data_IF_110275352795
#
_entry.id   IF_110275352795
#
_cell.length_a   1.000
_cell.length_b   1.000
_cell.length_c   1.000
_cell.angle_alpha   90.00
_cell.angle_beta   90.00
_cell.angle_gamma   90.00
#
_symmetry.space_group_name_H-M   'P 1'
#
loop_
_entity.id
_entity.type
_entity.pdbx_description
1 polymer ?
#
# COMPACT_ATOMS: atom_id res chain seq x y z
N UNK A 1 -10.05 -1.26 -32.40
CA UNK A 1 -10.94 0.27 -33.33
C UNK A 1 -12.10 0.30 -33.20
N UNK A 2 -12.95 0.16 -32.90
CA UNK A 2 -14.31 1.04 -32.70
C UNK A 2 -15.06 0.41 -30.77
N UNK A 3 -14.64 -0.61 -30.56
CA UNK A 3 -15.03 -1.03 -29.33
C UNK A 3 -13.90 0.08 -28.03
N UNK A 4 -13.03 0.01 -28.80
CA UNK A 4 -11.57 0.87 -28.18
C UNK A 4 -11.55 2.43 -28.19
N UNK A 5 -12.08 2.67 -29.04
CA UNK A 5 -12.29 3.87 -29.72
C UNK A 5 -13.98 4.38 -28.17
N UNK A 6 -14.64 3.69 -28.12
CA UNK A 6 -15.71 3.55 -27.30
C UNK A 6 -15.57 3.78 -26.08
N UNK A 7 -14.37 2.89 -25.26
CA UNK A 7 -14.25 2.62 -24.50
C UNK A 7 -13.00 4.18 -23.79
N UNK A 8 -12.41 4.22 -25.17
CA UNK A 8 -11.78 5.42 -24.77
C UNK A 8 -12.67 7.08 -24.42
N UNK A 9 -13.64 7.12 -24.86
CA UNK A 9 -14.76 8.06 -24.44
C UNK A 9 -15.38 8.07 -23.39
N UNK A 10 -15.63 6.52 -22.55
CA UNK A 10 -15.65 6.36 -20.92
C UNK A 10 -14.70 6.40 -20.03
N UNK A 11 -12.95 6.54 -20.36
CA UNK A 11 -12.23 6.73 -19.78
C UNK A 11 -11.56 8.39 -19.48
N UNK A 12 -12.00 8.96 -18.24
CA UNK A 12 -11.85 10.11 -18.00
C UNK A 12 -10.82 10.40 -16.44
N UNK A 13 -9.42 11.29 -17.11
CA UNK A 13 -8.77 11.25 -16.13
C UNK A 13 -9.32 12.09 -14.72
N UNK A 14 -9.22 11.47 -13.66
CA UNK A 14 -9.46 12.11 -12.47
C UNK A 14 -8.36 12.82 -11.63
N UNK A 15 -8.42 13.89 -10.79
CA UNK A 15 -7.16 14.45 -9.71
C UNK A 15 -7.51 13.12 -8.31
N UNK A 16 -6.70 12.47 -8.10
CA UNK A 16 -6.38 12.19 -7.43
C UNK A 16 -6.94 12.55 -5.66
N UNK A 17 -6.52 12.14 -4.20
CA UNK A 17 -6.56 12.57 -3.00
C UNK A 17 -5.13 13.72 -3.17
N UNK A 18 -5.58 14.76 -1.97
CA UNK A 18 -4.73 16.08 -2.12
C UNK A 18 -2.96 16.12 -2.44
N UNK A 19 -2.35 17.13 -3.13
CA UNK A 19 -1.63 16.62 -3.51
C UNK A 19 -0.04 16.91 -1.85
N UNK A 20 1.19 16.30 -1.97
CA UNK A 20 2.24 16.75 -1.31
C UNK A 20 2.96 17.46 -1.36
N UNK A 21 3.77 18.22 -1.08
CA UNK A 21 4.68 19.25 -1.13
C UNK A 21 5.87 19.17 -0.58
N UNK A 22 7.14 19.20 -1.29
CA UNK A 22 8.55 19.56 -1.09
C UNK A 22 8.97 20.27 0.31
N UNK A 23 8.46 21.28 0.38
CA UNK A 23 8.37 22.22 1.94
C UNK A 23 6.43 22.62 1.95
N UNK A 24 6.83 23.02 3.56
CA UNK A 24 5.27 24.02 3.65
C UNK A 24 5.48 25.48 3.05
N UNK A 25 6.65 26.19 3.32
CA UNK A 25 6.43 27.05 2.31
C UNK A 25 7.17 27.33 1.05
N UNK A 26 6.97 27.19 0.20
CA UNK A 26 7.32 26.93 -1.25
C UNK A 26 8.24 28.00 -1.67
N UNK A 27 9.65 27.14 -1.81
CA UNK A 27 10.70 28.33 -1.97
C UNK A 27 11.98 28.16 -3.09
N UNK A 28 12.25 28.74 -4.06
CA UNK A 28 13.22 28.48 -5.31
C UNK A 28 14.06 27.15 -4.61
N UNK A 29 14.03 25.66 -5.72
CA UNK A 29 14.44 24.49 -5.43
C UNK A 29 14.33 23.93 -4.33
N UNK A 30 12.62 24.38 -3.72
CA UNK A 30 12.22 23.46 -2.84
C UNK A 30 10.73 23.73 -2.91
N UNK A 31 9.77 23.83 -3.76
CA UNK A 31 8.74 24.07 -4.59
C UNK A 31 7.87 23.05 -4.98
N UNK A 32 8.59 21.61 -4.65
CA UNK A 32 7.66 20.82 -5.76
C UNK A 32 6.58 20.04 -5.18
N UNK A 33 5.25 19.97 -6.09
CA UNK A 33 4.19 19.37 -5.57
C UNK A 33 4.58 17.59 -5.89
N UNK A 34 3.83 17.06 -5.26
CA UNK A 34 3.56 15.43 -5.64
C UNK A 34 2.09 14.87 -5.54
N UNK A 35 1.81 14.51 -6.84
CA UNK A 35 -0.06 14.60 -7.11
C UNK A 35 -0.03 13.27 -7.61
N UNK A 36 -1.24 12.38 -6.59
CA UNK A 36 -1.67 11.27 -7.52
C UNK A 36 -3.27 11.85 -8.29
N UNK A 37 -2.99 10.44 -9.37
CA UNK A 37 -4.09 10.67 -10.30
C UNK A 37 -4.56 9.51 -10.65
N UNK A 38 -6.23 9.22 -11.23
CA UNK A 38 -6.50 8.14 -11.71
C UNK A 38 -7.29 8.04 -12.64
N UNK A 39 -7.12 6.75 -13.48
CA UNK A 39 -7.85 7.16 -15.30
C UNK A 39 -9.16 5.99 -14.75
N UNK A 40 -10.49 6.42 -15.19
CA UNK A 40 -11.73 5.90 -14.84
C UNK A 40 -11.67 4.95 -15.65
N UNK A 41 -12.60 3.37 -15.32
CA UNK A 41 -12.41 2.55 -16.39
C UNK A 41 -11.44 1.71 -16.64
N UNK A 42 -10.58 2.57 -16.69
CA UNK A 42 -8.85 1.45 -17.28
C UNK A 42 -8.47 1.25 -15.39
N UNK A 43 -8.77 2.04 -14.35
CA UNK A 43 -8.43 1.91 -13.21
C UNK A 43 -6.44 2.15 -13.18
N UNK A 44 -6.24 2.59 -13.67
CA UNK A 44 -4.40 3.15 -13.60
C UNK A 44 -4.10 4.44 -12.82
N UNK A 45 -3.41 4.32 -12.26
CA UNK A 45 -2.70 6.17 -11.24
C UNK A 45 -1.75 5.97 -12.11
N UNK A 46 -1.05 7.38 -11.80
CA UNK A 46 -0.02 8.35 -12.14
C UNK A 46 0.54 8.93 -10.54
N UNK A 47 1.97 9.08 -10.78
CA UNK A 47 2.24 9.66 -9.37
C UNK A 47 2.97 11.05 -10.28
N UNK A 48 2.74 11.90 -9.80
CA UNK A 48 3.56 13.08 -10.71
C UNK A 48 4.21 14.31 -10.00
N UNK A 49 5.45 14.85 -10.54
CA UNK A 49 6.18 15.74 -9.97
C UNK A 49 6.02 17.20 -10.45
N UNK A 50 5.44 17.87 -10.27
CA UNK A 50 5.12 19.50 -10.62
C UNK A 50 5.70 20.43 -9.44
N UNK A 51 6.07 21.63 -10.27
CA UNK A 51 6.90 22.56 -9.45
C UNK A 51 5.61 23.20 -9.32
N UNK A 52 5.59 24.17 -7.75
CA UNK A 52 4.30 25.03 -7.88
C UNK A 52 5.15 26.43 -8.35
N UNK A 53 4.67 28.02 -8.62
CA UNK A 53 4.65 28.59 -9.14
C UNK A 53 4.55 29.53 -8.07
N UNK A 54 5.63 30.38 -7.79
CA UNK A 54 6.60 30.52 -6.37
C UNK A 54 5.33 32.12 -6.52
N UNK A 55 5.01 32.74 -7.36
CA UNK A 55 4.16 34.14 -7.65
C UNK A 55 2.51 33.89 -7.67
N UNK A 56 2.51 32.98 -8.21
CA UNK A 56 1.57 32.49 -8.11
C UNK A 56 0.37 31.50 -7.36
N UNK A 57 1.67 31.00 -6.92
CA UNK A 57 0.93 29.77 -6.44
C UNK A 57 0.18 28.55 -6.94
N UNK A 58 0.26 28.31 -8.40
CA UNK A 58 -0.40 27.80 -8.87
C UNK A 58 0.81 26.69 -9.38
N UNK A 59 0.36 25.28 -9.87
CA UNK A 59 0.92 24.22 -10.52
C UNK A 59 1.89 24.85 -11.48
N UNK A 60 3.11 24.64 -12.05
CA UNK A 60 3.55 24.61 -13.11
C UNK A 60 3.12 23.84 -14.23
N UNK A 61 2.79 23.72 -15.52
CA UNK A 61 1.78 22.89 -16.56
C UNK A 61 3.33 22.13 -16.96
N UNK A 62 4.77 22.01 -16.99
CA UNK A 62 5.51 21.40 -16.70
C UNK A 62 5.39 19.84 -15.75
N UNK A 63 5.88 18.71 -16.53
CA UNK A 63 5.78 17.40 -15.46
C UNK A 63 7.08 17.08 -15.40
N UNK A 64 7.80 16.99 -14.21
CA UNK A 64 9.38 16.71 -13.85
C UNK A 64 9.50 15.42 -14.24
N UNK A 65 8.82 14.92 -13.53
CA UNK A 65 8.69 13.04 -13.89
C UNK A 65 7.49 12.30 -13.51
N UNK A 66 7.02 11.62 -14.23
CA UNK A 66 5.57 10.67 -13.57
C UNK A 66 6.04 9.02 -13.01
N UNK A 67 5.65 8.57 -12.18
CA UNK A 67 6.33 7.87 -12.08
C UNK A 67 5.50 6.19 -12.62
N UNK A 68 4.16 6.42 -13.38
CA UNK A 68 3.77 5.52 -14.14
C UNK A 68 4.74 4.86 -15.31
N UNK A 69 5.46 5.87 -16.03
CA UNK A 69 6.20 5.50 -17.15
C UNK A 69 7.51 4.94 -16.40
N UNK A 70 7.46 5.69 -15.61
CA UNK A 70 9.13 4.61 -15.25
C UNK A 70 8.59 3.70 -14.61
N UNK A 71 7.97 3.14 -13.98
CA UNK A 71 7.00 2.20 -13.16
C UNK A 71 7.22 0.87 -14.47
N UNK A 72 6.39 1.71 -15.61
CA UNK A 72 6.23 0.07 -16.96
C UNK A 72 7.56 -0.43 -17.48
N UNK A 73 8.23 0.75 -17.44
CA UNK A 73 9.89 0.67 -17.82
C UNK A 73 10.35 -0.39 -17.31
N UNK A 74 10.19 -0.95 -15.87
CA UNK A 74 10.72 -2.03 -14.72
C UNK A 74 10.33 -3.50 -15.19
N UNK A 75 9.32 -3.04 -15.81
CA UNK A 75 8.24 -4.71 -16.34
C UNK A 75 8.40 -5.20 -17.91
N UNK A 76 8.50 -6.20 -17.75
CA UNK A 76 8.66 -7.12 -19.12
C UNK A 76 7.80 -7.91 -19.23
N UNK A 77 7.63 -8.75 -20.58
CA UNK A 77 6.86 -9.84 -20.67
C UNK A 77 6.74 -10.98 -19.08
N UNK A 78 7.74 -11.51 -19.27
CA UNK A 78 8.35 -12.51 -18.03
C UNK A 78 9.21 -12.14 -17.56
N UNK A 79 9.75 -10.78 -16.49
CA UNK A 79 10.44 -10.85 -15.87
C UNK A 79 10.01 -9.28 -15.74
N UNK A 80 10.91 -9.00 -13.87
CA UNK A 80 10.33 -7.37 -13.34
C UNK A 80 11.56 -7.13 -12.64
N UNK A 81 12.07 -5.86 -12.57
CA UNK A 81 13.07 -5.61 -11.38
C UNK A 81 12.70 -5.03 -10.64
N UNK A 82 11.43 -5.02 -9.82
CA UNK A 82 10.80 -4.20 -8.92
C UNK A 82 10.70 -5.28 -7.54
N UNK A 83 11.15 -4.01 -6.47
CA UNK A 83 11.33 -4.14 -5.12
C UNK A 83 9.90 -4.29 -4.38
N UNK A 84 8.97 -5.68 -4.47
CA UNK A 84 7.79 -5.61 -3.33
C UNK A 84 8.16 -6.48 -2.23
N UNK A 85 7.63 -6.17 -1.30
CA UNK A 85 7.67 -6.19 0.02
C UNK A 85 6.49 -7.04 0.60
N UNK A 86 6.46 -7.98 0.99
CA UNK A 86 5.22 -8.42 2.20
C UNK A 86 6.26 -8.87 3.93
N UNK A 87 4.96 -8.36 4.76
CA UNK A 87 5.51 -8.81 6.12
C UNK A 87 4.97 -10.37 5.92
N UNK A 88 6.02 -11.14 6.59
CA UNK A 88 6.01 -12.67 6.71
C UNK A 88 4.72 -12.88 7.98
N UNK A 89 3.59 -13.26 8.04
CA UNK A 89 2.58 -13.37 9.30
C UNK A 89 3.48 -13.81 10.28
N UNK A 90 3.11 -13.59 11.31
CA UNK A 90 3.50 -13.98 12.40
C UNK A 90 4.94 -13.59 12.71
N UNK A 91 5.62 -13.06 12.36
CA UNK A 91 7.19 -12.27 12.88
C UNK A 91 7.52 -11.12 12.83
N UNK A 92 8.45 -10.13 12.25
CA UNK A 92 8.76 -8.82 12.25
C UNK A 92 9.81 -9.13 10.79
N UNK A 93 9.86 -10.08 10.16
CA UNK A 93 10.31 -10.29 8.95
C UNK A 93 9.69 -10.05 7.57
N UNK A 94 10.86 -9.01 6.94
CA UNK A 94 10.26 -8.42 5.57
C UNK A 94 10.57 -9.74 4.19
N UNK A 95 10.01 -9.91 3.65
CA UNK A 95 10.41 -10.93 2.30
C UNK A 95 9.76 -10.17 0.88
N UNK A 96 10.63 -10.72 0.22
CA UNK A 96 10.37 -10.15 -1.15
C UNK A 96 9.25 -11.03 -1.99
N UNK A 97 7.98 -10.36 -2.35
CA UNK A 97 6.81 -10.79 -3.41
C UNK A 97 7.31 -11.51 -4.38
N UNK A 98 7.96 -12.49 -4.61
CA UNK A 98 8.30 -13.24 -5.47
C UNK A 98 8.43 -14.78 -5.40
N UNK A 99 7.60 -15.63 -6.55
CA UNK A 99 7.67 -16.91 -6.65
C UNK A 99 7.98 -16.93 -8.35
N UNK A 100 8.99 -18.17 -8.09
CA UNK A 100 9.18 -18.35 -9.62
C UNK A 100 9.50 -17.04 -10.74
N UNK A 101 10.33 -16.04 -10.16
CA UNK A 101 10.12 -14.83 -10.60
C UNK A 101 11.68 -14.64 -11.53
N UNK A 102 11.33 -13.97 -12.91
CA UNK A 102 12.62 -13.56 -13.53
C UNK A 102 13.18 -12.41 -13.09
N UNK A 103 14.39 -11.79 -12.77
CA UNK A 103 15.20 -10.20 -13.10
C UNK A 103 15.28 -10.31 -14.62
N UNK A 104 15.04 -8.79 -14.61
CA UNK A 104 14.90 -8.39 -16.44
C UNK A 104 16.36 -7.74 -16.44
N UNK A 105 17.17 -7.75 -17.84
CA UNK A 105 18.44 -7.13 -18.45
C UNK A 105 18.18 -5.78 -18.51
N UNK A 106 18.95 -5.15 -19.06
CA UNK A 106 19.12 -4.39 -20.33
C UNK A 106 17.87 -4.17 -21.15
N UNK A 107 17.22 -5.43 -21.95
CA UNK A 107 16.58 -5.59 -23.20
C UNK A 107 15.11 -5.62 -22.61
N UNK A 108 14.61 -6.04 -21.22
CA UNK A 108 13.70 -6.24 -20.89
C UNK A 108 13.35 -7.98 -21.18
N UNK A 109 14.45 -8.47 -21.26
CA UNK A 109 14.54 -10.46 -21.39
C UNK A 109 14.63 -10.77 -20.05
N UNK A 110 14.18 -11.74 -19.80
CA UNK A 110 14.50 -12.84 -18.37
C UNK A 110 16.16 -13.16 -18.16
N UNK A 111 16.64 -13.02 -17.37
CA UNK A 111 17.88 -13.17 -16.44
C UNK A 111 17.91 -13.79 -15.27
N UNK A 112 19.23 -13.72 -14.98
CA UNK A 112 19.53 -14.61 -13.30
C UNK A 112 18.86 -15.92 -13.87
N UNK A 113 18.85 -16.42 -12.04
CA UNK A 113 18.19 -17.74 -11.33
C UNK A 113 16.69 -17.17 -11.10
N UNK A 114 15.84 -17.74 -11.02
CA UNK A 114 14.62 -17.96 -10.69
C UNK A 114 14.40 -17.73 -9.03
N UNK A 115 13.73 -16.47 -8.50
CA UNK A 115 14.04 -16.15 -7.43
C UNK A 115 12.42 -16.77 -6.36
N UNK A 116 12.29 -16.94 -5.46
CA UNK A 116 11.30 -17.52 -5.06
C UNK A 116 11.55 -17.23 -3.16
N UNK A 117 10.95 -15.55 -2.70
CA UNK A 117 11.05 -15.74 -1.16
C UNK A 117 9.58 -15.50 -0.30
N UNK A 118 8.34 -15.74 -1.35
CA UNK A 118 7.08 -15.55 -0.81
C UNK A 118 6.94 -16.92 0.18
N UNK A 119 6.85 -17.01 1.19
CA UNK A 119 6.88 -17.90 2.76
C UNK A 119 6.01 -18.59 2.09
N UNK A 120 5.93 -20.45 1.72
CA UNK A 120 4.98 -21.42 1.40
C UNK A 120 3.51 -21.41 2.23
N UNK A 121 3.64 -20.69 3.44
CA UNK A 121 2.32 -20.45 3.94
C UNK A 121 1.34 -19.35 3.09
N UNK A 122 1.74 -18.77 3.06
CA UNK A 122 1.34 -17.48 2.03
C UNK A 122 0.82 -17.71 0.59
N UNK A 123 2.03 -18.46 0.00
CA UNK A 123 1.55 -19.40 -1.54
C UNK A 123 0.23 -20.04 -1.19
N UNK A 124 0.05 -21.04 -0.42
CA UNK A 124 -0.54 -21.71 -0.35
C UNK A 124 -2.08 -20.85 0.40
N UNK A 125 -2.18 -19.81 1.03
CA UNK A 125 -2.76 -18.91 1.82
C UNK A 125 -3.82 -18.34 0.44
N UNK A 126 -2.78 -17.95 -0.35
CA UNK A 126 -3.78 -16.99 -1.54
C UNK A 126 -3.36 -17.19 -2.78
N UNK A 127 -2.71 -17.71 -2.71
CA UNK A 127 -2.41 -17.71 -4.67
C UNK A 127 -1.79 -19.25 -5.07
N UNK A 128 -2.31 -20.18 -3.92
CA UNK A 128 -2.28 -22.12 -4.55
C UNK A 128 -3.03 -22.51 -3.79
N UNK A 129 -4.34 -22.27 -4.24
CA UNK A 129 -5.31 -22.35 -3.10
C UNK A 129 -5.94 -23.67 -3.89
N UNK A 130 -5.78 -24.95 -3.73
CA UNK A 130 -6.24 -26.70 -4.37
C UNK A 130 -7.31 -26.50 -4.92
N UNK A 131 -7.83 -27.43 -5.61
CA UNK A 131 -8.67 -27.54 -6.29
C UNK A 131 -9.58 -28.81 -5.38
N UNK A 132 -9.17 -29.33 -4.42
CA UNK A 132 -10.15 -30.20 -3.49
C UNK A 132 -11.10 -29.11 -2.50
N UNK A 133 -10.55 -27.95 -2.66
CA UNK A 133 -11.02 -26.26 -1.53
C UNK A 133 -12.25 -25.69 -2.90
N UNK A 134 -12.82 -26.33 -3.81
CA UNK A 134 -13.19 -25.57 -4.83
C UNK A 134 -14.46 -24.78 -4.73
N UNK A 135 -15.20 -24.98 -3.43
CA UNK A 135 -16.22 -23.74 -3.57
C UNK A 135 -15.91 -23.01 -2.83
N UNK A 136 -16.03 -21.86 -3.86
CA UNK A 136 -15.99 -20.28 -3.88
C UNK A 136 -14.64 -19.65 -3.69
N UNK A 137 -13.51 -20.65 -4.07
CA UNK A 137 -11.98 -19.88 -4.65
C UNK A 137 -11.74 -19.10 -5.62
N UNK A 138 -10.34 -18.43 -5.38
CA UNK A 138 -9.45 -17.50 -6.11
C UNK A 138 -9.44 -18.20 -7.73
N UNK A 139 -9.80 -18.82 -8.62
CA UNK A 139 -9.82 -19.30 -9.83
C UNK A 139 -11.21 -19.21 -9.90
N UNK A 140 -12.00 -19.73 -9.52
CA UNK A 140 -13.70 -19.96 -9.82
C UNK A 140 -14.41 -18.66 -9.47
N UNK A 141 -13.77 -17.67 -8.55
CA UNK A 141 -14.15 -16.53 -8.15
C UNK A 141 -13.48 -15.46 -9.74
N UNK A 142 -12.50 -15.59 -10.40
CA UNK A 142 -12.52 -15.06 -11.81
C UNK A 142 -13.74 -15.17 -12.83
N UNK A 143 -13.70 -13.83 -13.18
CA UNK A 143 -15.40 -13.35 -14.71
C UNK A 143 -14.79 -14.61 -15.36
N UNK A 144 -13.79 -14.63 -16.07
CA UNK A 144 -13.25 -15.72 -16.92
C UNK A 144 -13.05 -17.51 -16.85
N UNK A 145 -13.03 -17.97 -15.75
CA UNK A 145 -12.86 -19.26 -15.61
C UNK A 145 -13.53 -19.85 -16.06
N UNK A 146 -15.05 -19.62 -16.42
CA UNK A 146 -15.97 -20.57 -16.87
C UNK A 146 -15.79 -20.63 -18.53
N UNK A 147 -14.24 -20.01 -19.01
CA UNK A 147 -14.08 -19.58 -20.22
C UNK A 147 -12.46 -21.10 -20.45
N UNK A 148 -11.67 -20.55 -19.10
CA UNK A 148 -10.72 -21.51 -18.95
C UNK A 148 -11.06 -22.91 -18.81
N UNK A 149 -9.58 -23.36 -20.50
CA UNK A 149 -9.58 -25.15 -19.78
C UNK A 149 -9.37 -25.63 -19.01
N UNK A 150 -9.32 -26.66 -18.49
CA UNK A 150 -8.81 -27.91 -17.91
C UNK A 150 -8.24 -28.92 -18.14
N UNK A 151 -7.74 -28.84 -18.79
CA UNK A 151 -6.59 -30.08 -19.80
C UNK A 151 -7.31 -31.43 -20.46
N UNK A 152 -8.64 -30.75 -20.38
CA UNK A 152 -9.49 -32.42 -21.06
C UNK A 152 -9.21 -31.89 -22.70
N UNK A 153 -9.24 -33.04 -23.53
CA UNK A 153 -9.29 -33.17 -24.55
C UNK A 153 -8.44 -32.74 -25.38
N UNK A 154 -7.01 -32.44 -24.97
CA UNK A 154 -5.90 -32.07 -25.33
C UNK A 154 -5.35 -30.80 -24.96
N UNK A 155 -6.41 -30.32 -24.29
CA UNK A 155 -5.97 -27.98 -24.18
C UNK A 155 -5.16 -28.16 -23.22
N UNK A 156 -4.63 -26.82 -23.13
CA UNK A 156 -3.64 -26.87 -22.22
C UNK A 156 -4.87 -26.94 -20.72
N UNK A 157 -4.49 -27.03 -19.10
CA UNK A 157 -4.81 -26.68 -18.33
C UNK A 157 -4.53 -25.07 -17.62
N UNK A 158 -5.51 -24.39 -18.21
CA UNK A 158 -5.16 -22.77 -17.85
C UNK A 158 -5.69 -22.37 -16.58
N UNK A 159 -6.96 -23.85 -15.70
CA UNK A 159 -6.97 -23.30 -14.51
C UNK A 159 -6.12 -23.71 -13.80
N UNK A 160 -5.24 -24.51 -13.86
CA UNK A 160 -4.00 -24.79 -12.89
C UNK A 160 -2.86 -23.78 -13.39
N UNK A 161 -2.29 -23.64 -14.52
CA UNK A 161 -1.66 -22.66 -14.53
C UNK A 161 -1.93 -21.02 -14.39
N UNK A 162 -3.28 -20.79 -13.96
CA UNK A 162 -4.16 -19.52 -13.84
C UNK A 162 -3.33 -18.93 -12.37
N UNK A 163 -3.04 -19.68 -11.15
CA UNK A 163 -2.91 -20.09 -9.93
C UNK A 163 -1.15 -19.93 -10.12
N UNK A 164 -1.18 -19.80 -8.49
CA UNK A 164 0.59 -19.86 -7.94
C UNK A 164 1.52 -18.66 -8.65
N UNK A 165 2.34 -19.43 -9.18
CA UNK A 165 3.58 -17.72 -9.69
C UNK A 165 3.47 -17.03 -10.84
N UNK A 166 2.34 -17.99 -11.49
CA UNK A 166 1.94 -17.23 -12.74
C UNK A 166 1.16 -15.61 -12.30
N UNK A 167 0.15 -15.99 -11.56
CA UNK A 167 -0.39 -14.69 -10.41
C UNK A 167 0.02 -14.08 -9.98
N UNK A 168 1.13 -14.67 -9.16
CA UNK A 168 2.31 -13.41 -8.30
C UNK A 168 2.81 -12.48 -9.33
N UNK A 169 3.24 -13.24 -10.47
CA UNK A 169 4.05 -12.44 -11.24
C UNK A 169 3.18 -11.78 -12.19
N UNK A 170 2.00 -11.54 -12.32
CA UNK A 170 1.04 -10.97 -12.87
C UNK A 170 1.18 -9.80 -12.37
N UNK A 171 0.90 -9.69 -10.58
CA UNK A 171 0.69 -9.13 -9.28
C UNK A 171 1.72 -7.89 -9.18
N UNK A 172 2.73 -8.07 -9.62
CA UNK A 172 4.62 -7.88 -9.93
C UNK A 172 4.24 -6.79 -10.91
N UNK A 173 3.54 -7.00 -11.81
CA UNK A 173 3.19 -6.43 -13.35
C UNK A 173 3.77 -6.53 -14.80
N UNK A 174 3.94 -8.24 -14.18
CA UNK A 174 4.53 -8.85 -15.58
C UNK A 174 3.16 -8.96 -16.73
N UNK A 175 3.91 -9.37 -17.83
CA UNK A 175 2.37 -8.64 -19.26
C UNK A 175 2.27 -10.07 -20.18
N UNK A 176 3.66 -10.87 -19.96
CA UNK A 176 3.36 -11.92 -20.86
C UNK A 176 1.94 -12.95 -21.29
N UNK A 177 0.88 -13.05 -19.33
CA UNK A 177 0.00 -13.77 -19.98
C UNK A 177 -1.29 -12.56 -19.75
N UNK A 178 -1.11 -11.14 -20.06
CA UNK A 178 -2.38 -10.16 -19.93
C UNK A 178 -3.04 -10.53 -21.65
N UNK A 179 -4.57 -10.57 -21.65
CA UNK A 179 -5.20 -10.52 -22.44
C UNK A 179 -5.79 -11.93 -22.91
N UNK A 180 -6.62 -12.02 -22.10
CA UNK A 180 -6.49 -13.88 -21.92
C UNK A 180 -7.42 -14.03 -23.08
N UNK A 181 -7.02 -15.44 -23.84
CA UNK A 181 -7.73 -16.23 -24.75
C UNK A 181 -7.79 -18.05 -24.25
N UNK A 182 -8.92 -18.13 -24.30
CA UNK A 182 -9.67 -19.89 -24.04
C UNK A 182 -8.37 -20.33 -24.78
N UNK A 183 -7.85 -21.90 -24.08
CA UNK A 183 -6.75 -22.61 -24.17
C UNK A 183 -5.55 -22.18 -24.88
N UNK A 184 -5.14 -21.03 -24.22
CA UNK A 184 -3.56 -20.57 -24.47
C UNK A 184 -2.77 -20.34 -22.72
N UNK A 185 -2.08 -19.44 -22.78
CA UNK A 185 -0.97 -18.97 -22.17
C UNK A 185 -1.22 -17.64 -21.45
N UNK A 186 -2.42 -16.88 -22.36
CA UNK A 186 -2.80 -15.64 -21.94
C UNK A 186 -4.02 -15.98 -20.95
N UNK A 187 -3.94 -15.16 -19.33
CA UNK A 187 -4.82 -15.78 -18.55
C UNK A 187 -5.41 -14.32 -18.18
N UNK A 188 -4.74 -13.82 -18.12
CA UNK A 188 -5.13 -12.45 -17.19
C UNK A 188 -6.16 -11.55 -18.06
N UNK A 189 -6.64 -10.03 -17.06
CA UNK A 189 -6.83 -9.15 -18.18
C UNK A 189 -5.68 -8.14 -18.75
N UNK A 190 -6.11 -7.35 -19.44
CA UNK A 190 -4.86 -6.62 -20.51
C UNK A 190 -4.70 -5.40 -19.20
N UNK A 191 -3.69 -4.62 -19.49
CA UNK A 191 -3.16 -3.45 -18.73
C UNK A 191 -2.97 -2.56 -19.49
N UNK A 192 -3.54 -1.56 -19.46
CA UNK A 192 -2.40 -0.16 -20.09
C UNK A 192 -1.41 0.29 -19.31
N UNK A 193 -1.38 0.31 -17.92
CA UNK A 193 -0.15 0.90 -16.98
C UNK A 193 -0.43 -0.32 -15.83
N UNK A 194 0.91 -0.58 -15.47
CA UNK A 194 0.99 -1.31 -14.20
C UNK A 194 0.79 -0.54 -12.23
N UNK A 195 1.16 0.90 -12.76
CA UNK A 195 0.24 1.31 -11.65
C UNK A 195 -0.74 1.23 -11.76
N UNK A 196 -1.64 0.82 -10.03
CA UNK A 196 -3.05 0.95 -10.22
C UNK A 196 -3.25 2.58 -9.57
N UNK A 197 -4.64 3.08 -9.52
CA UNK A 197 -5.51 4.09 -9.42
C UNK A 197 -4.56 4.96 -7.91
N UNK A 198 -4.58 5.87 -8.01
CA UNK A 198 -4.74 6.48 -6.51
C UNK A 198 -5.56 7.34 -6.50
N UNK A 199 -7.01 6.90 -5.81
CA UNK A 199 -8.05 8.01 -5.78
C UNK A 199 -8.14 8.56 -4.63
N UNK A 200 -7.78 7.91 -3.36
CA UNK A 200 -7.90 8.29 -1.64
C UNK A 200 -6.70 8.71 -1.24
N UNK A 201 -5.36 8.06 -1.67
CA UNK A 201 -4.52 8.60 -1.03
C UNK A 201 -3.83 9.55 -1.13
N UNK A 202 -3.53 10.33 -0.21
CA UNK A 202 -2.56 11.52 0.07
C UNK A 202 -1.26 10.87 -0.09
N UNK A 203 -0.45 11.33 -1.05
CA UNK A 203 0.93 11.21 -1.09
C UNK A 203 1.89 11.90 0.07
N UNK A 204 2.69 11.39 0.79
CA UNK A 204 3.09 11.71 2.06
C UNK A 204 4.92 11.94 1.66
N UNK A 205 5.25 13.08 1.32
CA UNK A 205 6.96 13.52 1.12
C UNK A 205 7.33 13.68 2.39
N UNK A 206 8.84 12.48 2.26
CA UNK A 206 9.46 12.49 3.30
C UNK A 206 11.25 12.79 3.04
N UNK A 207 11.69 14.02 4.08
CA UNK A 207 13.05 14.26 3.62
C UNK A 207 13.88 14.28 5.05
N UNK A 208 15.29 14.90 5.15
CA UNK A 208 15.85 15.38 6.79
C UNK A 208 14.39 15.66 8.10
N UNK A 209 14.40 14.97 8.94
CA UNK A 209 13.71 15.07 10.05
C UNK A 209 13.66 16.50 10.32
N UNK A 210 12.35 17.36 10.68
CA UNK A 210 12.70 18.88 11.10
C UNK A 210 11.73 18.70 12.59
N UNK A 211 11.18 17.84 13.11
CA UNK A 211 11.11 18.38 14.24
C UNK A 211 12.23 18.77 15.50
N UNK A 212 11.51 19.41 16.71
CA UNK A 212 12.41 19.65 17.58
C UNK A 212 12.18 19.09 19.30
N UNK A 213 11.97 17.73 19.15
CA UNK A 213 11.87 16.94 20.31
C UNK A 213 12.96 17.50 21.33
N UNK A 214 12.73 17.69 22.24
CA UNK A 214 13.81 17.27 24.05
C UNK A 214 14.02 16.38 24.05
N UNK A 215 13.63 14.92 23.73
CA UNK A 215 13.56 13.23 24.27
C UNK A 215 15.63 13.24 24.02
N UNK A 216 16.10 12.41 24.90
CA UNK A 216 17.35 12.35 24.77
C UNK A 216 17.76 11.99 23.37
N UNK A 217 18.68 12.31 22.95
CA UNK A 217 19.28 11.25 21.50
C UNK A 217 18.62 12.05 20.36
N UNK A 218 17.45 12.73 20.29
CA UNK A 218 16.85 13.28 19.08
C UNK A 218 17.65 14.15 18.27
N UNK A 219 18.32 15.00 18.99
CA UNK A 219 19.01 15.96 18.50
C UNK A 219 20.02 15.32 17.14
N UNK A 220 20.67 14.29 17.75
CA UNK A 220 21.85 13.20 17.54
C UNK A 220 21.08 12.61 16.10
N UNK A 221 20.32 12.16 16.05
CA UNK A 221 19.13 12.00 15.08
C UNK A 221 19.17 12.53 14.01
N UNK A 222 18.82 13.74 14.47
CA UNK A 222 18.34 14.78 13.24
C UNK A 222 19.19 15.04 12.47
N UNK A 223 20.68 15.44 13.40
CA UNK A 223 22.11 15.23 12.70
C UNK A 223 21.89 14.11 11.58
N UNK A 224 22.48 12.75 12.31
CA UNK A 224 22.32 11.81 11.57
C UNK A 224 21.63 11.40 10.24
N UNK A 225 20.13 12.22 10.12
CA UNK A 225 19.38 11.69 8.93
C UNK A 225 19.49 13.32 8.23
N UNK A 226 20.25 14.34 8.01
CA UNK A 226 20.39 15.22 7.34
C UNK A 226 20.44 15.28 5.84
N UNK A 227 21.24 13.91 5.62
CA UNK A 227 21.16 13.53 3.97
C UNK A 227 20.31 12.59 3.73
N UNK A 228 19.20 12.33 4.50
CA UNK A 228 18.33 11.38 3.90
C UNK A 228 17.68 11.59 3.16
N UNK A 229 17.63 10.61 1.96
CA UNK A 229 17.09 10.37 1.10
C UNK A 229 15.51 10.35 0.52
N UNK A 230 15.61 11.83 0.08
CA UNK A 230 13.90 12.23 0.15
C UNK A 230 13.11 10.86 -0.78
N UNK A 231 11.63 10.94 -0.16
CA UNK A 231 10.85 10.27 -0.49
C UNK A 231 9.65 10.18 -0.82
N UNK A 232 8.60 9.81 -1.81
CA UNK A 232 7.15 10.20 -1.83
C UNK A 232 6.75 8.59 -1.26
N UNK A 233 5.64 8.56 -0.30
CA UNK A 233 4.76 7.15 0.07
C UNK A 233 3.48 7.69 -0.57
N UNK A 234 3.01 6.62 -1.39
CA UNK A 234 1.25 6.98 -2.02
C UNK A 234 0.86 5.66 -1.94
N UNK A 235 -0.43 5.13 -1.35
CA UNK A 235 -1.14 3.92 -1.81
C UNK A 235 -1.57 3.88 -2.89
N UNK A 236 -1.94 2.60 -3.84
CA UNK A 236 -2.47 2.67 -4.76
C UNK A 236 -3.11 1.06 -5.04
N UNK A 237 -4.35 1.18 -5.90
CA UNK A 237 -5.28 -0.06 -6.19
C UNK A 237 -4.60 -1.02 -6.59
N UNK A 238 -3.61 -1.01 -6.63
CA UNK A 238 -3.15 -2.54 -7.43
C UNK A 238 -2.53 -3.01 -5.88
N UNK A 239 -2.34 -2.63 -4.80
CA UNK A 239 -2.40 -3.48 -3.69
C UNK A 239 -1.61 -2.63 -2.80
N UNK A 240 -0.45 -2.14 -2.95
CA UNK A 240 0.55 -1.40 -2.38
C UNK A 240 0.66 -0.36 -2.11
N UNK A 241 1.67 0.24 -0.79
CA UNK A 241 2.13 1.50 -0.68
C UNK A 241 3.39 1.64 -1.18
N UNK A 242 3.26 1.96 -2.57
CA UNK A 242 4.63 2.70 -3.35
C UNK A 242 5.60 3.69 -2.57
N UNK A 243 6.93 3.30 -2.61
CA UNK A 243 7.89 4.10 -2.28
C UNK A 243 8.45 4.76 -3.25
N UNK A 244 8.53 5.93 -4.11
CA UNK A 244 9.36 6.86 -4.76
C UNK A 244 10.27 7.40 -4.51
N UNK A 245 11.58 7.47 -5.35
CA UNK A 245 12.80 8.47 -5.06
C UNK A 245 12.49 10.37 -5.39
N UNK A 246 12.17 11.25 -4.80
CA UNK A 246 11.62 11.98 -4.97
C UNK A 246 13.25 13.51 -4.43
N UNK A 247 13.90 13.42 -4.94
CA UNK A 247 15.30 14.25 -4.70
C UNK A 247 14.57 15.72 -5.26
N UNK A 248 14.74 16.68 -4.58
CA UNK A 248 14.05 17.88 -4.80
C UNK A 248 15.87 18.73 -5.48
N UNK A 249 16.92 18.36 -5.24
CA UNK A 249 18.56 18.91 -5.10
C UNK A 249 19.00 18.13 -6.43
N UNK A 250 19.52 18.48 -6.86
CA UNK A 250 20.55 18.04 -8.08
C UNK A 250 21.98 17.33 -8.22
N UNK A 251 21.86 18.20 -6.48
CA UNK A 251 23.10 17.27 -6.35
C UNK A 251 22.76 16.08 -4.89
N UNK A 252 21.95 15.73 -5.07
CA UNK A 252 21.47 14.33 -4.35
C UNK A 252 21.64 13.25 -5.16
N UNK A 253 22.49 11.66 -5.15
CA UNK A 253 23.09 11.30 -5.57
C UNK A 253 21.91 10.48 -6.13
N UNK A 254 20.38 10.44 -5.74
CA UNK A 254 19.96 9.93 -6.57
C UNK A 254 18.68 10.66 -7.37
N UNK A 255 19.29 11.65 -7.78
CA UNK A 255 18.36 12.74 -8.79
C UNK A 255 18.38 12.14 -10.07
N UNK A 256 19.69 11.18 -10.44
CA UNK A 256 18.56 10.41 -11.90
C UNK A 256 17.51 9.73 -11.71
N UNK A 257 17.30 9.33 -10.16
CA UNK A 257 16.32 8.03 -10.10
C UNK A 257 14.65 8.64 -9.81
N UNK A 258 14.88 10.02 -9.75
CA UNK A 258 14.06 10.80 -9.51
C UNK A 258 12.32 10.27 -9.92
N UNK A 259 11.28 9.99 -9.48
CA UNK A 259 9.99 9.44 -9.75
C UNK A 259 10.14 7.70 -10.32
N UNK A 260 11.36 7.13 -9.76
CA UNK A 260 11.56 5.94 -9.73
C UNK A 260 11.03 4.92 -8.62
N UNK A 261 10.34 3.46 -8.47
CA UNK A 261 10.10 2.89 -7.48
C UNK A 261 11.14 2.62 -7.00
N UNK A 262 11.36 2.94 -5.82
CA UNK A 262 12.62 2.44 -4.79
C UNK A 262 11.96 0.94 -4.35
N UNK A 263 10.86 0.70 -3.65
CA UNK A 263 10.02 -0.43 -3.17
C UNK A 263 8.49 -0.22 -3.23
N UNK A 264 7.72 -1.49 -3.34
CA UNK A 264 6.58 -1.35 -2.69
C UNK A 264 6.21 -1.96 -1.85
N UNK A 265 5.40 -2.08 -0.75
CA UNK A 265 4.96 -2.91 0.19
C UNK A 265 3.42 -3.16 0.21
N UNK A 266 3.10 -4.84 0.20
CA UNK A 266 1.54 -5.04 0.46
C UNK A 266 1.14 -5.60 1.75
N UNK A 267 0.10 -4.91 2.50
CA UNK A 267 -0.08 -5.27 3.43
C UNK A 267 -0.66 -6.22 3.66
N UNK A 268 -0.83 -7.24 4.39
CA UNK A 268 -1.56 -8.55 4.65
C UNK A 268 -2.92 -9.11 4.74
N UNK A 269 -3.40 -7.75 5.26
CA UNK A 269 -5.01 -7.60 4.85
C UNK A 269 -5.70 -7.61 3.50
N UNK A 270 -4.92 -6.87 2.59
CA UNK A 270 -5.79 -6.70 1.07
C UNK A 270 -5.20 -8.31 0.71
N UNK A 271 -4.63 -9.26 0.71
CA UNK A 271 -3.57 -10.32 -0.31
C UNK A 271 -4.77 -10.87 -0.36
N UNK A 272 -5.81 -11.35 0.37
CA UNK A 272 -6.96 -12.35 -0.01
C UNK A 272 -7.55 -11.70 -1.38
N UNK A 273 -8.07 -10.68 -1.76
CA UNK A 273 -8.30 -9.85 -2.74
C UNK A 273 -7.71 -9.78 -3.66
N UNK A 274 -6.50 -9.42 -3.67
CA UNK A 274 -5.05 -9.30 -4.82
C UNK A 274 -5.58 -10.36 -6.24
N UNK A 275 -6.30 -11.32 -5.65
CA UNK A 275 -6.36 -12.12 -7.71
C UNK A 275 -7.55 -11.49 -8.26
N UNK A 276 -8.08 -10.35 -7.79
CA UNK A 276 -9.31 -9.82 -8.49
C UNK A 276 -8.95 -8.67 -9.49
N UNK A 277 -7.55 -8.31 -9.38
CA UNK A 277 -6.72 -7.31 -10.30
C UNK A 277 -6.29 -8.51 -11.41
N UNK A 278 -6.50 -9.41 -11.63
CA UNK A 278 -6.39 -10.27 -12.99
C UNK A 278 -7.67 -10.74 -13.83
N UNK A 279 -8.90 -10.55 -13.35
CA UNK A 279 -9.90 -10.25 -13.75
C UNK A 279 -10.22 -9.72 -14.78
N UNK A 280 -10.68 -9.97 -15.75
CA UNK A 280 -10.90 -9.61 -17.21
C UNK A 280 -12.40 -8.80 -17.23
N UNK A 281 -12.87 -8.65 -16.01
CA UNK A 281 -13.76 -7.58 -15.91
C UNK A 281 -13.67 -6.85 -15.15
N UNK A 282 -12.44 -6.89 -14.66
CA UNK A 282 -11.91 -5.86 -13.05
C UNK A 282 -12.43 -4.30 -13.85
N UNK A 283 -12.62 -3.64 -14.54
CA UNK A 283 -12.85 -2.45 -15.39
C UNK A 283 -14.76 -2.23 -14.35
N UNK A 284 -15.56 -3.25 -14.26
CA UNK A 284 -16.61 -3.10 -13.83
C UNK A 284 -16.75 -3.27 -12.35
N UNK A 285 -15.30 -4.79 -11.71
CA UNK A 285 -15.51 -4.96 -10.52
C UNK A 285 -14.45 -4.57 -9.81
N UNK A 286 -13.80 -3.68 -9.89
CA UNK A 286 -13.85 -2.71 -9.38
C UNK A 286 -13.38 -2.75 -7.45
N UNK A 287 -11.94 -2.67 -7.41
CA UNK A 287 -11.69 -2.81 -5.50
C UNK A 287 -10.69 -2.11 -5.20
N UNK A 288 -11.18 -1.03 -4.38
CA UNK A 288 -9.98 -0.69 -3.55
C UNK A 288 -9.10 -1.35 -2.74
N UNK A 289 -7.58 -1.31 -2.47
CA UNK A 289 -6.61 -2.08 -1.44
C UNK A 289 -6.04 -1.33 -0.88
N UNK A 290 -5.16 -0.72 -1.32
CA UNK A 290 -4.28 0.15 -0.19
C UNK A 290 -4.43 1.58 -0.69
N UNK A 291 -5.31 2.28 -0.32
CA UNK A 291 -6.46 3.82 -0.68
C UNK A 291 -5.94 4.46 0.40
N UNK A 292 -5.81 4.15 1.68
CA UNK A 292 -5.49 5.19 2.99
C UNK A 292 -4.37 5.91 2.49
N UNK A 293 -4.09 7.01 3.20
CA UNK A 293 -3.40 8.11 3.04
C UNK A 293 -2.24 7.94 4.27
N UNK A 294 -0.79 7.39 3.92
CA UNK A 294 0.43 7.49 4.60
C UNK A 294 0.35 8.57 5.60
N UNK A 295 0.72 7.78 7.02
CA UNK A 295 1.35 9.44 8.29
C UNK A 295 2.73 9.07 8.49
N UNK A 296 3.62 10.04 8.66
CA UNK A 296 5.24 9.70 9.00
C UNK A 296 5.08 10.49 10.36
N UNK A 297 5.91 9.95 11.11
CA UNK A 297 6.30 10.88 12.24
C UNK A 297 7.35 10.36 12.77
N UNK A 298 8.35 10.61 13.46
CA UNK A 298 9.42 10.45 14.32
C UNK A 298 9.15 9.80 15.79
N UNK A 299 9.62 8.47 16.11
CA UNK A 299 9.44 7.62 17.47
C UNK A 299 10.72 7.53 18.14
N UNK A 300 10.31 7.61 19.45
CA UNK A 300 11.82 6.81 20.24
C UNK A 300 11.29 5.05 19.98
N UNK A 301 12.07 4.28 20.00
CA UNK A 301 11.93 3.01 20.37
C UNK A 301 13.01 2.44 21.65
N UNK A 302 11.97 2.47 22.39
CA UNK A 302 12.64 2.02 23.88
C UNK A 302 13.22 0.57 23.97
N UNK A 303 12.53 -0.66 23.43
CA UNK A 303 13.23 -1.27 22.92
C UNK A 303 14.47 -1.83 22.20
N UNK A 304 14.18 -1.07 21.16
CA UNK A 304 15.49 -0.91 21.06
C UNK A 304 16.57 0.29 20.87
N UNK A 305 16.22 0.88 21.47
CA UNK A 305 17.24 2.30 22.33
C UNK A 305 17.80 3.14 21.13
N UNK A 306 16.32 3.45 20.26
CA UNK A 306 16.63 3.94 18.88
C UNK A 306 15.94 4.39 18.45
N UNK A 307 15.81 6.33 17.50
CA UNK A 307 14.99 7.00 16.88
C UNK A 307 14.91 6.31 15.28
N UNK A 308 13.51 6.48 15.68
CA UNK A 308 13.03 5.80 14.17
C UNK A 308 11.93 6.53 13.64
N UNK A 309 12.44 6.79 12.15
CA UNK A 309 11.06 7.68 11.32
C UNK A 309 9.97 6.23 11.02
N UNK A 310 8.63 6.38 11.44
CA UNK A 310 7.80 5.82 11.63
C UNK A 310 6.70 5.93 10.07
N UNK A 311 6.56 4.98 9.60
CA UNK A 311 5.39 5.35 8.45
C UNK A 311 4.06 4.21 8.97
N UNK A 312 3.00 4.96 9.17
CA UNK A 312 1.79 4.40 9.34
C UNK A 312 0.60 4.62 8.36
N UNK A 313 0.07 3.49 7.44
CA UNK A 313 -0.81 3.75 6.92
C UNK A 313 -2.10 3.01 7.04
N UNK A 314 -3.41 3.39 6.42
CA UNK A 314 -4.62 2.37 6.38
C UNK A 314 -5.06 2.12 5.33
N UNK A 315 -5.99 1.66 5.08
CA UNK A 315 -6.59 0.80 4.11
C UNK A 315 -7.78 1.42 3.00
N UNK A 316 -8.58 2.68 4.05
CA UNK A 316 -9.89 2.88 3.92
C UNK A 316 -11.15 1.89 3.60
N UNK A 317 -11.22 1.93 2.00
CA UNK A 317 -12.39 0.58 1.15
C UNK A 317 -11.67 -0.44 1.21
N UNK A 318 -10.17 -0.91 1.01
CA UNK A 318 -10.05 -1.95 0.82
C UNK A 318 -9.15 -2.77 1.60
N UNK A 319 -9.54 -2.15 2.90
CA UNK A 319 -9.66 -3.55 4.17
C UNK A 319 -9.43 -2.87 5.56
N UNK A 320 -9.65 -3.47 6.40
CA UNK A 320 -9.74 -4.24 7.85
C UNK A 320 -8.66 -3.70 8.68
N UNK A 321 -7.49 -3.20 8.24
CA UNK A 321 -6.44 -2.99 9.37
C UNK A 321 -5.55 -1.51 8.88
N UNK A 322 -4.53 -1.52 9.75
CA UNK A 322 -3.63 -0.21 9.35
C UNK A 322 -2.16 -1.42 9.19
N UNK A 323 -1.33 -0.51 8.98
CA UNK A 323 0.03 -1.10 8.68
C UNK A 323 1.13 -0.12 9.26
N UNK A 324 2.43 -0.67 9.90
CA UNK A 324 3.40 0.59 9.91
C UNK A 324 4.94 -0.30 9.48
N UNK A 325 5.73 0.40 9.43
CA UNK A 325 7.16 0.68 8.42
C UNK A 325 7.97 1.48 9.24
N UNK A 326 8.98 1.04 9.72
CA UNK A 326 10.23 2.11 9.51
C UNK A 326 10.93 2.01 8.45
N UNK A 327 10.83 3.54 8.16
CA UNK A 327 11.63 4.37 6.90
C UNK A 327 13.03 5.11 7.29
N UNK A 328 13.38 4.77 8.43
CA UNK A 328 14.48 5.64 8.72
C UNK A 328 15.88 5.53 7.77
N UNK A 329 15.79 4.18 7.28
CA UNK A 329 16.61 4.29 5.87
C UNK A 329 15.50 4.25 4.71
N UNK A 330 15.27 4.76 4.07
CA UNK A 330 14.42 4.96 2.71
C UNK A 330 14.68 3.37 2.01
N UNK A 331 15.57 3.13 1.91
CA UNK A 331 15.94 2.35 1.05
C UNK A 331 16.12 1.20 1.01
N UNK A 332 16.31 1.13 2.53
CA UNK A 332 16.07 -0.52 2.91
C UNK A 332 14.78 -0.02 4.43
N UNK A 333 13.46 -0.20 4.19
CA UNK A 333 12.27 -0.38 5.21
C UNK A 333 12.53 -1.54 5.80
N UNK A 334 11.66 -1.29 7.31
CA UNK A 334 11.68 -2.47 8.07
C UNK A 334 10.22 -2.81 8.27
N UNK A 335 9.56 -3.79 8.20
CA UNK A 335 8.30 -4.09 9.00
C UNK A 335 7.55 -3.90 10.54
N UNK A 336 7.54 -3.54 11.13
CA UNK A 336 6.78 -3.36 12.18
C UNK A 336 5.80 -3.84 12.95
N UNK A 337 5.08 -3.29 12.24
CA UNK A 337 3.33 -4.22 12.72
C UNK A 337 2.54 -3.98 11.87
N UNK A 338 1.17 -5.01 11.78
CA UNK A 338 0.39 -5.04 10.97
C UNK A 338 -0.82 -5.43 12.13
N UNK A 339 -2.19 -4.09 12.29
CA UNK A 339 -3.12 -3.97 13.28
C UNK A 339 -4.31 -4.09 12.41
N UNK A 340 -4.89 -5.31 12.55
CA UNK A 340 -6.02 -6.27 11.66
C UNK A 340 -7.00 -6.48 12.23
N UNK A 341 -8.18 -6.28 11.48
CA UNK A 341 -9.54 -7.55 12.06
C UNK A 341 -9.15 -8.42 12.02
N UNK A 342 -9.53 -9.05 13.53
CA UNK A 342 -8.95 -10.51 13.89
C UNK A 342 -9.79 -11.07 14.32
N UNK A 343 -9.86 -11.95 15.82
CA UNK A 343 -10.78 -12.41 16.45
C UNK A 343 -10.87 -11.48 17.61
N UNK A 344 -12.28 -11.58 18.35
CA UNK A 344 -12.51 -10.36 19.38
C UNK A 344 -11.45 -10.83 20.53
N UNK A 345 -10.75 -10.25 20.93
CA UNK A 345 -10.13 -10.63 22.34
C UNK A 345 -10.82 -10.15 23.14
N UNK A 346 -10.51 -11.06 24.31
CA UNK A 346 -11.38 -11.14 25.41
C UNK A 346 -10.92 -9.50 26.25
N UNK A 347 -9.63 -9.78 26.31
CA UNK A 347 -8.51 -8.18 27.09
C UNK A 347 -7.85 -7.83 25.53
N UNK A 348 -8.59 -6.63 24.80
CA UNK A 348 -8.04 -6.69 24.05
C UNK A 348 -6.21 -5.71 24.52
N UNK A 349 -6.04 -5.18 25.55
CA UNK A 349 -4.50 -5.02 26.05
C UNK A 349 -3.42 -5.63 25.57
N UNK A 350 -2.56 -5.58 25.20
CA UNK A 350 -1.56 -6.39 24.12
C UNK A 350 -1.29 -7.10 23.31
N UNK A 351 -2.98 -6.74 22.60
CA UNK A 351 -3.35 -7.56 21.65
C UNK A 351 -3.11 -6.96 20.66
N UNK A 352 -2.76 -7.91 18.90
CA UNK A 352 -2.24 -6.75 17.77
C UNK A 352 -2.77 -7.07 17.12
N UNK A 353 -4.51 -7.61 17.00
CA UNK A 353 -5.69 -7.24 16.23
C UNK A 353 -7.09 -7.05 17.05
N UNK A 354 -7.86 -6.72 16.87
CA UNK A 354 -9.03 -6.73 17.16
C UNK A 354 -10.61 -6.92 16.26
N UNK A 355 -11.92 -7.31 16.69
CA UNK A 355 -12.63 -8.17 15.79
C UNK A 355 -13.69 -6.82 15.26
N UNK A 356 -13.79 -5.32 16.15
CA UNK A 356 -13.88 -4.11 15.73
C UNK A 356 -13.21 -3.31 15.12
N UNK A 357 -12.04 -3.79 14.28
CA UNK A 357 -11.72 -3.00 13.03
C UNK A 357 -12.68 -3.04 11.70
N UNK A 358 -13.09 -1.94 11.42
CA UNK A 358 -13.86 -1.56 9.98
C UNK A 358 -12.79 -1.30 8.81
N UNK A 359 -13.75 -0.63 8.17
CA UNK A 359 -12.96 -0.02 6.85
C UNK A 359 -12.06 1.42 7.31
N UNK A 360 -10.59 1.78 7.20
CA UNK A 360 -10.13 2.51 8.33
C UNK A 360 -9.35 3.75 7.28
N UNK A 361 -10.40 4.24 7.46
CA UNK A 361 -11.16 5.81 6.60
C UNK A 361 -10.25 6.77 7.59
N UNK A 362 -10.01 6.71 9.18
CA UNK A 362 -9.18 7.33 9.74
C UNK A 362 -7.77 7.84 9.26
N UNK A 363 -7.16 8.95 9.91
CA UNK A 363 -5.68 8.97 9.46
C UNK A 363 -5.19 8.68 10.59
N UNK A 364 -4.24 7.83 10.96
CA UNK A 364 -3.26 7.75 11.97
C UNK A 364 -2.53 8.65 12.58
N UNK A 365 -2.80 9.15 14.03
CA UNK A 365 -1.95 9.67 14.26
C UNK A 365 -0.55 9.33 15.28
N UNK A 366 0.30 9.55 14.81
CA UNK A 366 1.71 9.38 16.11
C UNK A 366 2.15 10.39 16.63
N UNK A 367 2.20 10.03 18.53
CA UNK A 367 2.34 11.19 19.22
C UNK A 367 2.85 10.57 20.50
N UNK A 368 3.46 11.16 21.37
CA UNK A 368 3.54 10.72 22.72
C UNK A 368 2.58 11.05 23.86
N UNK A 369 2.25 9.81 24.29
CA UNK A 369 1.84 9.92 26.00
C UNK A 369 2.62 11.19 26.91
N UNK A 370 1.63 11.57 27.82
CA UNK A 370 2.35 12.22 29.35
C UNK A 370 3.37 11.24 29.61
N UNK A 371 3.44 10.10 29.93
CA UNK A 371 4.26 9.24 30.33
C UNK A 371 5.55 8.95 29.72
N UNK A 372 5.50 9.86 28.31
CA UNK A 372 7.00 9.37 27.31
C UNK A 372 6.75 8.81 26.31
N UNK A 373 5.77 7.67 26.60
CA UNK A 373 5.60 6.43 25.69
C UNK A 373 5.30 7.36 24.28
N UNK A 374 5.58 6.85 22.88
CA UNK A 374 5.00 7.18 21.96
C UNK A 374 4.02 5.56 21.61
N UNK A 375 3.38 6.53 21.15
CA UNK A 375 1.93 5.44 20.76
C UNK A 375 1.44 5.97 19.27
N UNK A 376 0.37 4.99 18.70
CA UNK A 376 -0.19 5.75 17.39
C UNK A 376 -1.34 5.08 17.93
N UNK A 377 -2.30 6.34 17.37
CA UNK A 377 -3.63 6.46 17.59
C UNK A 377 -4.35 6.37 16.52
N UNK A 378 -5.53 5.06 16.42
CA UNK A 378 -5.96 4.89 15.22
C UNK A 378 -7.34 4.55 15.52
N UNK A 379 -8.49 4.62 14.70
CA UNK A 379 -9.85 4.45 14.84
C UNK A 379 -10.53 3.47 14.67
N UNK A 380 -11.80 2.58 15.18
CA UNK A 380 -12.54 1.81 14.66
C UNK A 380 -13.11 1.57 13.12
N UNK A 381 -12.90 2.98 12.69
CA UNK A 381 -13.30 3.02 10.85
C UNK A 381 -15.05 2.85 10.75
N UNK A 382 -14.94 2.21 9.79
CA UNK A 382 -16.61 2.23 9.21
C UNK A 382 -16.85 1.10 9.24
N UNK A 383 -18.46 0.16 8.89
CA UNK A 383 -18.60 -1.15 8.90
C UNK A 383 -18.35 -2.27 9.72
N UNK A 384 -17.95 -1.68 11.30
CA UNK A 384 -17.11 -2.83 11.88
C UNK A 384 -18.07 -3.97 12.47
N UNK A 385 -19.01 -4.62 11.67
CA UNK A 385 -19.79 -5.31 12.21
C UNK A 385 -20.60 -6.52 11.01
N UNK A 386 -18.74 -6.96 10.69
CA UNK A 386 -18.87 -8.03 9.93
C UNK A 386 -18.82 -9.66 10.94
N UNK A 387 -20.26 -10.06 11.26
CA UNK A 387 -20.04 -11.17 11.99
C UNK A 387 -19.69 -12.51 11.11
N UNK A 388 -20.24 -12.03 10.38
CA UNK A 388 -19.75 -13.39 9.44
C UNK A 388 -18.05 -14.07 9.44
N UNK A 389 -17.36 -12.92 8.63
CA UNK A 389 -16.31 -13.28 9.59
C UNK A 389 -15.37 -12.71 10.75
N UNK A 390 -15.94 -11.77 11.36
CA UNK A 390 -15.47 -11.66 12.89
C UNK A 390 -16.70 -11.67 14.25
N UNK A 391 -16.83 -13.23 14.42
CA UNK A 391 -18.15 -13.16 14.93
C UNK A 391 -17.95 -12.19 16.57
N UNK A 392 -18.54 -11.69 16.88
CA UNK A 392 -18.46 -10.72 18.22
C UNK A 392 -18.07 -8.88 17.72
N UNK A 393 -18.03 -8.41 16.65
CA UNK A 393 -17.88 -7.41 15.62
C UNK A 393 -19.24 -6.75 16.24
N UNK A 394 -18.99 -5.67 16.87
CA UNK A 394 -20.16 -4.73 17.53
C UNK A 394 -20.60 -3.75 17.25
N UNK A 395 -20.13 -3.32 16.05
CA UNK A 395 -20.28 -1.98 15.27
C UNK A 395 -20.08 -0.64 16.61
N UNK A 396 -19.53 -0.61 17.52
CA UNK A 396 -19.50 0.44 18.50
C UNK A 396 -17.76 0.92 17.76
N UNK A 397 -18.26 2.48 18.02
CA UNK A 397 -16.99 3.16 17.88
C UNK A 397 -15.66 3.40 18.65
N UNK A 398 -14.28 3.33 18.20
CA UNK A 398 -13.23 2.70 19.38
C UNK A 398 -12.17 3.61 19.19
N UNK A 399 -11.84 4.08 19.75
CA UNK A 399 -10.20 4.81 19.72
C UNK A 399 -9.15 3.70 20.28
N UNK A 400 -8.37 3.37 19.30
CA UNK A 400 -7.32 2.35 19.99
C UNK A 400 -5.85 3.18 20.12
N UNK A 401 -5.59 3.30 21.33
CA UNK A 401 -3.90 3.25 21.06
C UNK A 401 -2.92 2.33 21.77
N UNK A 402 -1.94 2.45 20.47
CA UNK A 402 -1.30 1.50 19.90
C UNK A 402 0.09 1.55 20.14
N UNK A 403 0.63 0.82 20.59
CA UNK A 403 2.15 0.74 20.69
C UNK A 403 2.91 1.22 19.34
N UNK A 404 3.51 2.32 19.51
CA UNK A 404 4.42 2.69 17.63
C UNK A 404 5.24 1.75 17.72
N UNK A 405 6.04 1.36 18.49
CA UNK A 405 7.56 0.49 18.13
C UNK A 405 5.98 -1.31 17.92
N UNK A 406 5.60 -1.56 18.56
CA UNK A 406 5.00 -3.00 18.94
C UNK A 406 3.63 -3.08 17.87
N UNK A 407 2.87 -2.30 17.40
CA UNK A 407 1.58 -2.06 17.19
C UNK A 407 0.46 -3.14 18.76
N UNK A 408 1.04 -3.14 19.54
CA UNK A 408 0.11 -3.88 19.95
C UNK A 408 -1.09 -2.74 21.05
N UNK A 409 -1.96 -2.67 21.58
CA UNK A 409 -3.00 -2.14 22.53
C UNK A 409 -2.74 -2.22 23.66
N UNK A 410 -2.28 -0.67 23.69
CA UNK A 410 -2.19 -0.06 24.93
C UNK A 410 -3.15 0.24 25.61
N UNK A 411 -4.57 0.93 25.08
CA UNK A 411 -5.99 1.11 25.64
C UNK A 411 -6.87 1.21 24.46
N UNK A 412 -7.74 0.44 24.68
CA UNK A 412 -9.11 1.15 23.80
C UNK A 412 -10.34 1.24 24.34
N UNK A 413 -10.23 2.73 23.70
CA UNK A 413 -11.62 3.83 24.35
C UNK A 413 -12.30 3.72 23.36
N UNK A 414 -13.99 2.95 24.29
CA UNK A 414 -15.01 3.00 23.83
C UNK A 414 -15.89 4.34 23.80
N UNK A 415 -16.53 4.62 22.79
CA UNK A 415 -17.37 5.99 22.80
C UNK A 415 -18.61 5.95 23.51
N UNK A 416 -19.12 4.95 23.59
CA UNK A 416 -20.26 4.12 24.03
C UNK A 416 -21.42 4.03 22.73
N UNK A 417 -21.01 4.67 21.57
CA UNK A 417 -21.55 4.56 20.83
C UNK A 417 -22.31 3.91 19.69
N UNK A 418 -22.92 3.06 18.64
CA UNK A 418 -23.26 2.57 17.47
C UNK A 418 -23.39 0.91 17.97
N UNK A 419 -24.39 0.52 17.23
CA UNK A 419 -24.56 -1.40 17.61
C UNK A 419 -24.14 -1.80 15.97
N UNK A 420 -24.73 -3.12 16.20
CA UNK A 420 -24.63 -4.37 14.80
C UNK A 420 -25.91 -3.08 14.04
N UNK A 421 -26.64 -2.82 13.94
CA UNK A 421 -27.95 -2.46 13.63
C UNK A 421 -27.71 -0.88 12.75
N UNK A 422 -27.04 -0.20 13.14
CA UNK A 422 -26.41 1.19 12.89
C UNK A 422 -24.92 1.27 13.65
N UNK A 423 -23.76 0.82 13.26
CA UNK A 423 -22.34 1.12 13.88
C UNK A 423 -22.36 2.84 13.45
N UNK A 424 -21.51 2.81 14.55
CA UNK A 424 -20.51 3.90 14.87
C UNK A 424 -19.97 4.97 13.93
N UNK A 425 -19.43 4.38 13.10
CA UNK A 425 -18.53 4.83 11.88
C UNK A 425 -17.44 5.80 12.34
N UNK A 426 -16.87 5.49 13.35
CA UNK A 426 -16.08 6.55 13.98
C UNK A 426 -14.64 6.67 12.83
N UNK A 427 -14.31 7.45 12.29
CA UNK A 427 -13.42 7.76 11.32
C UNK A 427 -12.17 8.87 12.06
N UNK A 428 -12.72 9.50 12.19
CA UNK A 428 -11.75 11.06 12.48
C UNK A 428 -11.42 11.21 13.80
N UNK A 429 -10.22 11.48 14.01
CA UNK A 429 -10.09 11.84 15.54
C UNK A 429 -9.01 13.31 15.30
N UNK A 430 -9.32 14.11 16.08
CA UNK A 430 -8.41 15.30 16.00
C UNK A 430 -7.01 15.33 17.96
N UNK A 431 -6.65 15.95 17.54
CA UNK A 431 -5.77 15.97 18.60
C UNK A 431 -5.36 16.84 19.33
N UNK A 432 -5.74 18.07 20.20
CA UNK A 432 -4.96 18.75 20.73
C UNK A 432 -4.15 18.41 21.97
N UNK A 433 -3.15 18.84 22.20
CA UNK A 433 -1.72 19.12 22.85
C UNK A 433 -2.05 20.18 23.59
N UNK A 434 -2.44 20.39 24.72
CA UNK A 434 -2.40 21.51 25.41
C UNK A 434 -1.05 21.76 25.57
N UNK A 435 -0.27 23.14 25.51
CA UNK A 435 1.18 23.68 25.86
C UNK A 435 1.14 23.66 27.28
N UNK A 436 1.62 22.72 27.44
CA UNK A 436 1.93 22.06 29.43
C UNK A 436 3.69 23.31 29.07
N UNK A 437 3.12 24.51 29.63
CA UNK A 437 3.88 25.95 29.70
C UNK A 437 5.62 24.65 30.64
N UNK A 438 6.34 24.71 29.58
CA UNK A 438 8.01 24.46 30.18
C UNK A 438 8.34 25.18 31.91
#
# INVERSE_FOLDING_TARGET
GLREALAGIEAQAGAGAGAATSNLTPVAGDNTAYTGSFTSSEWTGDLQAQDIDLETGNLLTTIKWSARSKLDMRTGQLCDNRKIYVREPGNTTMVNFTWNTKACDSNGLPTGSFATALPASMQTAYFNVPASKLSGNLPTSMSQYTLMTDGSSGSIDQRTIATGANLVNFLRGQRGREGFVPNSDRLYRSRTHVLGDIVNSQPTYVKAPNNSYQDTGYSAFVTAKADRTPMVYVGANDGMLHAFFAPSKTTDPNFASAGEEAWAFIPTAVMPNLYRLADTSYAEKHIFTVDGSPTVGDIFDSGANQWKTLLVGGLNSGGNGYYALDVTDPTAPKPMWEFNAGACASNPVGATADCNIGLTYGRPTITKLKNGKWVVMVTSGYNNVDSTKYPGADGKGYLYVLDAATGQIISRIGTGAGDTGTPSGLKDTNFFVSNVAY
#
